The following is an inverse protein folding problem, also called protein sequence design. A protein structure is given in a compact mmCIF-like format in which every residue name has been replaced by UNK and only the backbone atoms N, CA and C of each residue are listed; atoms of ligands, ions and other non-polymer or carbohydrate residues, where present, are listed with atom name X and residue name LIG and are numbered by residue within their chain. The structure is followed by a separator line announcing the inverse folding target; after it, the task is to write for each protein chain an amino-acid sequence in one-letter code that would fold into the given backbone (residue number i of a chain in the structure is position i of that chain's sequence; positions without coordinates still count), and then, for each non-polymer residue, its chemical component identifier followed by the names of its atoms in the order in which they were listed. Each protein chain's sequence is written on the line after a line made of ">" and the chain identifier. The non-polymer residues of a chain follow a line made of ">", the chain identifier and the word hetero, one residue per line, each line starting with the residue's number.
data_IF_312295148868
#
_entry.id   IF_312295148868
#
_cell.length_a   1.000
_cell.length_b   1.000
_cell.length_c   1.000
_cell.angle_alpha   90.00
_cell.angle_beta   90.00
_cell.angle_gamma   90.00
#
_symmetry.space_group_name_H-M   'P 1'
#
loop_
_entity.id
_entity.type
_entity.pdbx_description
1 polymer ?
#
# COMPACT_ATOMS: atom_id res chain seq x y z
N UNK A 1 4.30 -8.45 -24.73
CA UNK A 1 3.69 -8.64 -23.65
C UNK A 1 4.71 -7.85 -22.36
N UNK A 2 4.13 -7.14 -20.96
CA UNK A 2 5.04 -6.93 -20.28
C UNK A 2 4.98 -8.12 -19.06
N UNK A 3 5.76 -8.49 -18.53
CA UNK A 3 6.61 -9.31 -17.24
C UNK A 3 5.72 -8.87 -16.23
N UNK A 4 5.37 -9.39 -15.58
CA UNK A 4 5.10 -9.56 -14.25
C UNK A 4 5.51 -9.68 -13.20
N UNK A 5 5.72 -8.67 -11.91
CA UNK A 5 6.74 -9.07 -10.80
C UNK A 5 6.74 -10.12 -10.44
N UNK A 6 8.16 -10.17 -10.03
CA UNK A 6 8.75 -12.00 -9.63
C UNK A 6 8.57 -11.89 -8.03
N UNK A 7 8.88 -12.61 -6.99
CA UNK A 7 8.29 -14.10 -7.27
C UNK A 7 6.71 -13.78 -7.28
N UNK A 8 6.66 -14.93 -8.33
CA UNK A 8 5.37 -15.44 -8.01
C UNK A 8 4.61 -16.14 -7.16
N UNK A 9 3.68 -15.85 -6.83
CA UNK A 9 2.97 -16.80 -5.66
C UNK A 9 3.07 -18.24 -5.42
N UNK A 10 2.37 -18.94 -6.83
CA UNK A 10 1.94 -20.26 -6.59
C UNK A 10 3.28 -20.81 -7.41
N UNK A 11 4.20 -20.83 -7.67
CA UNK A 11 5.62 -21.26 -7.94
C UNK A 11 6.47 -21.09 -6.49
N UNK A 12 5.87 -20.05 -5.64
CA UNK A 12 6.85 -20.22 -4.67
C UNK A 12 6.16 -21.16 -3.38
N UNK A 13 4.99 -21.34 -3.31
CA UNK A 13 4.03 -22.32 -2.44
C UNK A 13 4.33 -23.31 -2.76
N UNK A 14 4.84 -23.55 -4.23
CA UNK A 14 5.06 -25.07 -4.34
C UNK A 14 6.34 -25.39 -4.26
N UNK A 15 7.10 -24.59 -4.18
CA UNK A 15 8.44 -24.69 -3.39
C UNK A 15 9.29 -24.67 -2.32
N UNK A 16 8.10 -24.02 -1.22
CA UNK A 16 7.98 -23.93 -0.08
C UNK A 16 7.36 -25.36 0.36
N UNK A 17 6.53 -26.30 -0.43
CA UNK A 17 5.13 -27.03 0.35
C UNK A 17 6.40 -28.54 0.32
N UNK A 18 7.65 -27.93 -1.71
CA UNK A 18 8.57 -29.36 -1.28
C UNK A 18 9.86 -29.28 -0.53
N UNK A 19 9.91 -28.28 0.09
CA UNK A 19 10.95 -27.94 1.21
C UNK A 19 10.35 -28.49 2.33
N UNK A 20 9.11 -29.36 2.48
CA UNK A 20 8.64 -29.94 3.95
C UNK A 20 8.26 -28.62 4.96
N UNK A 21 8.12 -27.07 4.47
CA UNK A 21 7.96 -26.17 5.23
C UNK A 21 6.97 -26.42 6.61
N UNK A 22 7.12 -26.93 7.30
CA UNK A 22 6.09 -27.20 8.77
C UNK A 22 4.51 -26.22 8.71
N UNK A 23 4.94 -25.22 8.71
CA UNK A 23 4.00 -24.02 8.88
C UNK A 23 4.05 -22.82 7.89
N UNK A 24 2.97 -22.52 7.44
CA UNK A 24 2.99 -20.89 6.31
C UNK A 24 1.86 -20.21 7.15
N UNK A 25 2.04 -18.91 7.28
CA UNK A 25 1.06 -18.02 7.83
C UNK A 25 1.09 -17.21 6.73
N UNK A 26 0.45 -16.42 5.96
CA UNK A 26 0.13 -15.52 4.75
C UNK A 26 -0.77 -14.45 4.71
N UNK A 27 -0.13 -13.72 4.14
CA UNK A 27 -1.65 -12.19 4.27
C UNK A 27 -1.48 -11.18 3.21
N UNK A 28 -3.03 -10.97 2.78
CA UNK A 28 -2.64 -9.92 1.81
C UNK A 28 -1.82 -8.56 1.66
N UNK A 29 -0.86 -7.96 1.59
CA UNK A 29 -1.20 -6.35 2.05
C UNK A 29 -1.51 -5.38 1.38
N UNK A 30 -1.56 -5.96 0.21
CA UNK A 30 -2.40 -4.92 -1.49
C UNK A 30 -3.73 -5.29 -0.87
N UNK A 31 -4.22 -5.83 0.06
CA UNK A 31 -5.95 -5.33 0.09
C UNK A 31 -6.25 -5.61 1.26
N UNK A 32 -7.01 -4.24 1.52
CA UNK A 32 -7.40 -3.91 3.60
C UNK A 32 -8.99 -4.20 3.56
N UNK A 33 -9.61 -5.26 2.59
CA UNK A 33 -11.10 -5.97 3.03
C UNK A 33 -10.93 -7.43 1.93
N UNK A 34 -11.80 -8.31 1.98
CA UNK A 34 -11.44 -9.98 1.67
C UNK A 34 -11.88 -9.22 0.29
N UNK A 35 -11.51 -9.76 -0.92
CA UNK A 35 -12.37 -10.28 -2.43
C UNK A 35 -11.75 -11.51 -2.75
N UNK A 36 -12.53 -11.67 -3.96
CA UNK A 36 -12.06 -12.94 -4.61
C UNK A 36 -10.66 -13.81 -4.90
N UNK A 37 -9.84 -12.68 -5.15
CA UNK A 37 -8.41 -13.37 -4.95
C UNK A 37 -7.58 -13.40 -3.83
N UNK A 38 -8.39 -12.51 -2.72
CA UNK A 38 -7.71 -13.24 -1.41
C UNK A 38 -8.62 -14.55 -0.65
N UNK A 39 -9.69 -14.80 -1.10
CA UNK A 39 -10.34 -15.97 -0.44
C UNK A 39 -10.36 -17.53 -1.59
N UNK A 40 -10.45 -17.15 -2.58
CA UNK A 40 -10.34 -18.36 -3.31
C UNK A 40 -8.72 -18.48 -4.23
N UNK A 41 -7.79 -17.52 -4.07
CA UNK A 41 -6.42 -18.03 -4.59
C UNK A 41 -5.80 -18.11 -3.34
N UNK A 42 -6.02 -17.15 -2.90
CA UNK A 42 -5.10 -17.38 -2.00
C UNK A 42 -5.17 -18.25 -0.47
N UNK A 43 -6.23 -17.86 0.00
CA UNK A 43 -6.74 -19.20 1.05
C UNK A 43 -6.88 -20.43 0.74
N UNK A 44 -7.88 -20.45 -0.30
CA UNK A 44 -7.68 -22.27 -0.79
C UNK A 44 -7.13 -22.48 -1.92
N UNK A 45 -6.97 -21.87 -2.85
CA UNK A 45 -5.54 -22.61 -4.20
C UNK A 45 -4.26 -22.26 -3.92
N UNK A 46 -4.13 -21.53 -3.27
CA UNK A 46 -2.79 -21.25 -2.50
C UNK A 46 -2.33 -22.41 -1.13
N UNK A 47 -3.11 -23.03 -0.35
CA UNK A 47 -3.06 -24.15 0.53
C UNK A 47 -3.33 -25.15 -0.28
N UNK A 48 -4.12 -25.52 -1.33
CA UNK A 48 -3.92 -26.73 -1.79
C UNK A 48 -2.40 -26.68 -2.47
N UNK A 49 -2.04 -26.13 -3.37
CA UNK A 49 -0.72 -26.13 -3.81
C UNK A 49 0.49 -26.27 -2.68
N UNK A 50 0.59 -26.17 -1.70
CA UNK A 50 1.26 -25.63 -0.42
C UNK A 50 1.71 -27.43 0.10
N UNK A 51 0.10 -27.77 0.05
CA UNK A 51 -0.24 -28.88 1.14
C UNK A 51 -0.44 -30.05 0.09
N UNK A 52 -0.48 -29.99 -1.17
CA UNK A 52 0.05 -31.40 -1.88
C UNK A 52 1.64 -31.37 -2.17
N UNK A 53 2.15 -30.09 -2.10
CA UNK A 53 3.42 -30.47 -2.56
C UNK A 53 4.11 -30.83 -1.60
N UNK A 54 3.54 -31.26 -0.25
CA UNK A 54 4.38 -32.27 1.10
C UNK A 54 4.26 -31.02 2.34
N UNK A 55 3.94 -29.61 2.13
CA UNK A 55 4.01 -28.51 3.86
C UNK A 55 2.95 -28.97 4.73
N UNK A 56 3.03 -28.54 5.38
CA UNK A 56 1.93 -28.91 6.62
C UNK A 56 0.89 -28.08 6.78
N UNK A 57 0.98 -27.12 7.93
CA UNK A 57 0.38 -26.39 8.22
C UNK A 57 0.02 -24.78 7.71
N UNK A 58 -1.24 -24.75 6.86
CA UNK A 58 -1.02 -23.46 6.40
C UNK A 58 -2.50 -22.70 7.13
N UNK A 59 -2.21 -21.28 7.09
CA UNK A 59 -2.81 -20.54 7.39
C UNK A 59 -3.05 -18.88 6.88
N UNK A 60 -4.51 -19.04 6.15
CA UNK A 60 -4.33 -17.52 5.82
C UNK A 60 -5.00 -16.69 6.62
N UNK A 61 -4.29 -15.68 6.87
CA UNK A 61 -4.95 -14.21 7.86
C UNK A 61 -5.76 -13.66 6.75
N UNK A 62 -7.00 -13.48 7.10
CA UNK A 62 -7.78 -12.82 7.00
C UNK A 62 -7.05 -11.10 6.11
N UNK A 63 -8.21 -10.82 5.48
CA UNK A 63 -7.61 -8.99 5.60
C UNK A 63 -8.31 -8.04 6.76
N UNK A 64 -8.32 -7.05 6.59
CA UNK A 64 -8.87 -5.87 7.45
C UNK A 64 -9.82 -6.20 8.04
N UNK A 65 -10.63 -6.03 6.87
CA UNK A 65 -11.99 -5.78 6.98
C UNK A 65 -12.55 -4.74 8.09
N UNK A 66 -13.35 -4.68 8.91
CA UNK A 66 -14.35 -4.10 9.78
C UNK A 66 -13.39 -4.19 10.91
N UNK A 67 -12.23 -4.07 10.99
CA UNK A 67 -11.41 -4.29 12.43
C UNK A 67 -11.43 -2.71 12.68
N UNK A 68 -11.87 -2.59 14.12
CA UNK A 68 -11.58 -1.02 14.65
C UNK A 68 -10.44 -0.67 14.30
N UNK A 69 -9.64 -1.06 15.06
CA UNK A 69 -7.90 -0.17 14.88
C UNK A 69 -7.79 0.21 13.38
N UNK A 70 -8.01 -0.37 12.01
CA UNK A 70 -8.31 -0.21 10.51
C UNK A 70 -9.00 1.11 10.37
N UNK A 71 -10.36 1.04 10.33
CA UNK A 71 -11.16 1.76 10.73
C UNK A 71 -11.08 3.48 11.42
N UNK A 72 -10.42 2.99 12.69
CA UNK A 72 -9.57 4.36 13.42
C UNK A 72 -8.28 4.59 12.75
N UNK A 73 -7.43 3.68 12.24
CA UNK A 73 -6.30 4.42 11.04
C UNK A 73 -6.94 5.38 10.00
N UNK A 74 -7.90 4.48 9.20
CA UNK A 74 -8.79 5.25 8.08
C UNK A 74 -9.06 6.60 8.64
N UNK A 75 -10.09 6.52 9.38
CA UNK A 75 -10.20 8.00 10.07
C UNK A 75 -9.08 9.12 10.35
N UNK A 76 -8.33 8.69 11.19
CA UNK A 76 -7.16 9.65 11.25
C UNK A 76 -6.82 10.45 9.88
N UNK A 77 -6.55 9.20 9.10
CA UNK A 77 -5.78 9.74 7.58
C UNK A 77 -6.73 10.06 6.65
N UNK A 78 -7.93 10.40 6.68
CA UNK A 78 -9.62 11.06 6.64
C UNK A 78 -9.01 12.71 7.10
N UNK A 79 -9.06 12.45 8.38
CA UNK A 79 -9.46 13.80 9.23
C UNK A 79 -7.96 14.75 8.58
N UNK A 80 -6.75 14.27 8.80
CA UNK A 80 -5.48 14.81 8.54
C UNK A 80 -5.45 15.38 6.98
N UNK A 81 -6.03 14.69 5.90
CA UNK A 81 -5.94 14.75 4.61
C UNK A 81 -7.42 15.79 4.19
N UNK A 82 -8.64 16.02 4.94
CA UNK A 82 -9.65 16.60 4.68
C UNK A 82 -9.59 18.22 5.35
N UNK A 83 -8.50 17.89 6.28
CA UNK A 83 -8.12 19.73 6.81
C UNK A 83 -7.17 20.73 5.42
N UNK A 84 -6.47 19.78 4.56
CA UNK A 84 -6.19 20.10 3.72
C UNK A 84 -4.61 20.13 3.13
N UNK A 85 -3.72 19.88 2.80
CA UNK A 85 -2.72 19.48 2.31
C UNK A 85 -1.74 20.02 2.21
N UNK A 86 -1.93 21.54 2.56
CA UNK A 86 -0.88 22.45 2.56
C UNK A 86 -0.23 22.73 1.06
N UNK A 87 -1.03 22.61 -0.11
CA UNK A 87 -0.91 22.37 -1.48
C UNK A 87 -0.90 23.68 -2.28
N UNK A 88 -1.32 24.90 -1.08
CA UNK A 88 -1.73 26.10 -1.77
C UNK A 88 0.04 26.83 -0.56
N UNK A 89 0.76 27.25 -1.32
CA UNK A 89 1.70 28.31 -0.81
C UNK A 89 0.78 29.36 0.05
N UNK A 90 1.50 29.24 1.03
CA UNK A 90 0.99 30.23 2.04
C UNK A 90 0.78 31.37 1.43
N UNK A 91 0.00 32.55 1.52
CA UNK A 91 -0.50 34.04 1.16
C UNK A 91 0.71 34.62 1.57
N UNK A 92 1.75 34.32 2.57
CA UNK A 92 2.59 35.27 3.01
C UNK A 92 3.56 34.87 1.57
N UNK A 93 3.89 33.63 1.46
CA UNK A 93 4.73 33.00 0.38
C UNK A 93 4.79 33.60 -0.78
N UNK A 94 3.40 33.87 -1.46
CA UNK A 94 3.27 34.61 -2.61
C UNK A 94 3.15 36.21 -2.27
N UNK A 95 3.04 36.61 -1.22
CA UNK A 95 3.53 38.06 -0.95
C UNK A 95 4.45 38.64 -1.29
N UNK A 96 5.46 37.31 -0.06
CA UNK A 96 7.07 37.96 -0.34
C UNK A 96 7.73 37.72 -1.73
N UNK A 97 7.26 36.62 -2.47
CA UNK A 97 7.57 36.69 -4.03
C UNK A 97 7.33 37.70 -4.52
N UNK A 98 5.83 38.19 -4.63
CA UNK A 98 5.71 39.22 -5.54
C UNK A 98 6.27 40.38 -5.07
N UNK A 99 6.30 40.99 -3.80
CA UNK A 99 7.44 42.36 -2.99
C UNK A 99 9.08 42.00 -3.67
N UNK A 100 9.38 40.71 -3.39
CA UNK A 100 11.20 40.49 -4.13
C UNK A 100 11.18 40.90 -5.82
N UNK A 101 9.69 40.76 -6.58
CA UNK A 101 10.07 40.62 -8.00
C UNK A 101 9.35 42.16 -8.25
N UNK A 102 8.74 43.01 -7.29
CA UNK A 102 8.66 44.45 -7.10
C UNK A 102 10.11 45.28 -7.01
N UNK A 103 11.07 44.48 -6.20
CA UNK A 103 12.00 45.44 -5.55
C UNK A 103 12.90 44.91 -6.75
N UNK A 104 13.09 43.65 -7.49
CA UNK A 104 14.03 43.58 -8.85
C UNK A 104 13.93 44.55 -9.98
N UNK A 105 12.14 44.50 -9.91
CA UNK A 105 11.54 45.41 -11.55
C UNK A 105 12.22 47.05 -10.98
N UNK A 106 11.68 47.32 -9.83
CA UNK A 106 12.65 48.96 -9.29
C UNK A 106 14.08 49.17 -9.56
N UNK A 107 14.20 48.16 -9.21
CA UNK A 107 16.05 48.23 -9.20
C UNK A 107 16.44 48.75 -10.42
N UNK A 108 16.19 47.60 -11.88
CA UNK A 108 16.35 47.60 -12.98
C UNK A 108 15.82 48.96 -13.67
N UNK A 109 14.92 49.96 -13.25
CA UNK A 109 14.43 51.33 -13.78
C UNK A 109 15.37 52.37 -13.13
N UNK A 110 15.99 51.96 -11.90
CA UNK A 110 16.57 52.87 -11.61
C UNK A 110 17.98 53.29 -11.71
N UNK A 111 18.28 51.91 -12.79
CA UNK A 111 20.41 51.35 -13.22
C UNK A 111 20.03 51.91 -14.77
#
# INVERSE_FOLDING_TARGET
>A
KAEWLKPYTAPLLESLGNAKTARLDIFCPGFPADCLETLEEIAMEGKEIFQHAGGGAYHAIPCLNDEVVWLNALHQIATENIAGWGLVPSLDTEIQNRLELAKKALARLTS
#
